data_IF_985360372397
#
_entry.id   IF_985360372397
#
_cell.length_a   1.000
_cell.length_b   1.000
_cell.length_c   1.000
_cell.angle_alpha   90.00
_cell.angle_beta   90.00
_cell.angle_gamma   90.00
#
_symmetry.space_group_name_H-M   'P 1'
#
loop_
_entity.id
_entity.type
_entity.pdbx_description
1 polymer ?
#
# COMPACT_ATOMS: atom_id res chain seq x y z
N UNK A 1 -44.69 -61.24 -32.87
CA UNK A 1 -43.68 -60.83 -31.85
C UNK A 1 -43.02 -58.94 -32.36
N UNK A 2 -43.09 -58.34 -31.63
CA UNK A 2 -42.91 -57.13 -31.85
C UNK A 2 -41.56 -56.69 -31.08
N UNK A 3 -40.61 -56.25 -30.92
CA UNK A 3 -39.22 -56.27 -30.38
C UNK A 3 -39.24 -54.44 -29.80
N UNK A 4 -40.14 -54.12 -28.86
CA UNK A 4 -40.09 -52.81 -28.86
C UNK A 4 -38.39 -52.14 -28.42
N UNK A 5 -38.00 -51.11 -29.08
CA UNK A 5 -36.80 -50.66 -28.77
C UNK A 5 -36.59 -49.23 -28.24
N UNK A 6 -36.50 -49.62 -26.88
CA UNK A 6 -36.23 -48.11 -26.37
C UNK A 6 -35.22 -47.36 -26.33
N UNK A 7 -35.11 -46.08 -27.00
CA UNK A 7 -34.06 -45.29 -27.28
C UNK A 7 -34.03 -44.44 -26.23
N UNK A 8 -33.16 -44.76 -25.43
CA UNK A 8 -32.57 -43.70 -23.97
C UNK A 8 -32.11 -42.44 -24.83
N UNK A 9 -32.37 -41.17 -24.82
CA UNK A 9 -32.24 -39.54 -24.89
C UNK A 9 -31.56 -39.63 -23.54
N UNK A 10 -29.99 -39.55 -23.55
CA UNK A 10 -29.21 -39.33 -22.84
C UNK A 10 -29.11 -37.33 -23.03
N UNK A 11 -29.56 -37.10 -21.64
CA UNK A 11 -29.81 -35.65 -21.72
C UNK A 11 -28.55 -35.19 -21.36
N UNK A 12 -27.40 -34.62 -22.07
CA UNK A 12 -26.56 -33.65 -22.06
C UNK A 12 -26.88 -32.60 -21.00
N UNK A 13 -27.21 -32.10 -20.22
CA UNK A 13 -26.86 -31.26 -19.09
C UNK A 13 -26.02 -30.69 -19.55
N UNK A 14 -25.57 -29.77 -20.61
CA UNK A 14 -24.63 -28.56 -20.27
C UNK A 14 -24.71 -28.07 -19.65
N UNK A 15 -24.17 -28.11 -18.36
CA UNK A 15 -23.62 -26.95 -17.57
C UNK A 15 -22.59 -25.99 -17.95
N UNK A 16 -23.19 -24.98 -18.69
CA UNK A 16 -22.98 -23.48 -18.76
C UNK A 16 -22.26 -22.76 -18.18
N UNK A 17 -21.15 -23.71 -18.26
CA UNK A 17 -19.74 -22.78 -17.69
C UNK A 17 -20.14 -20.96 -18.27
N UNK A 18 -20.63 -20.39 -17.43
CA UNK A 18 -20.83 -19.01 -18.07
C UNK A 18 -19.41 -18.68 -17.67
N UNK A 19 -18.88 -18.40 -18.56
CA UNK A 19 -17.32 -17.66 -18.68
C UNK A 19 -17.84 -16.26 -17.51
N UNK A 20 -17.64 -16.79 -16.91
CA UNK A 20 -17.21 -15.37 -16.17
C UNK A 20 -16.47 -14.44 -16.40
N UNK A 21 -16.96 -13.14 -17.29
CA UNK A 21 -15.76 -12.19 -18.09
C UNK A 21 -14.97 -12.04 -17.25
N UNK A 22 -13.80 -12.57 -17.45
CA UNK A 22 -12.40 -12.33 -16.46
C UNK A 22 -12.17 -10.81 -16.42
N UNK A 23 -12.13 -10.11 -15.45
CA UNK A 23 -11.32 -9.26 -14.99
C UNK A 23 -9.80 -9.25 -15.42
N UNK A 24 -9.78 -8.63 -16.11
CA UNK A 24 -8.10 -8.88 -16.73
C UNK A 24 -7.33 -8.48 -15.38
N UNK A 25 -6.09 -10.10 -15.37
CA UNK A 25 -5.33 -9.76 -14.13
C UNK A 25 -4.80 -8.79 -14.31
N UNK A 26 -4.89 -7.91 -13.21
CA UNK A 26 -4.66 -6.67 -12.46
C UNK A 26 -3.09 -6.75 -11.62
N UNK A 27 -2.19 -6.55 -11.79
CA UNK A 27 -1.09 -6.49 -10.66
C UNK A 27 -0.38 -5.03 -10.31
N UNK A 28 -0.34 -4.77 -9.16
CA UNK A 28 0.27 -3.33 -8.88
C UNK A 28 1.63 -3.77 -8.10
N UNK A 29 2.87 -3.39 -8.37
CA UNK A 29 3.88 -2.50 -7.36
C UNK A 29 3.82 -1.23 -6.47
N UNK A 30 3.64 -1.25 -5.22
CA UNK A 30 3.38 -0.32 -4.57
C UNK A 30 4.54 0.32 -3.60
N UNK A 31 5.31 1.25 -3.65
CA UNK A 31 6.07 1.37 -2.62
C UNK A 31 6.36 2.85 -2.01
N UNK A 32 6.71 2.97 -0.88
CA UNK A 32 6.23 4.50 0.01
C UNK A 32 7.96 3.96 0.76
N UNK A 33 8.93 5.12 0.45
CA UNK A 33 9.86 5.29 1.13
C UNK A 33 10.25 6.83 1.62
N UNK A 34 9.91 6.65 3.42
CA UNK A 34 10.08 8.14 3.97
C UNK A 34 11.64 8.27 5.12
N UNK A 35 11.89 6.67 5.18
CA UNK A 35 13.03 6.66 6.39
C UNK A 35 14.86 6.82 6.17
N UNK A 36 14.93 7.62 5.52
CA UNK A 36 15.75 7.75 4.41
C UNK A 36 17.20 8.11 5.66
N UNK A 37 18.21 7.27 5.80
CA UNK A 37 19.08 7.62 6.37
C UNK A 37 20.46 8.43 6.07
N UNK A 38 20.52 9.11 4.84
CA UNK A 38 21.30 10.06 4.28
C UNK A 38 20.73 11.36 3.70
N UNK A 39 19.31 11.52 4.02
CA UNK A 39 18.58 12.67 3.82
C UNK A 39 17.66 12.74 4.80
N UNK A 40 16.96 13.85 4.39
CA UNK A 40 15.34 14.30 5.76
C UNK A 40 14.61 13.22 5.27
N UNK A 41 14.28 13.09 6.84
CA UNK A 41 13.02 11.77 6.52
C UNK A 41 12.19 12.64 5.96
N UNK A 42 11.32 12.00 5.15
CA UNK A 42 9.30 11.88 4.94
C UNK A 42 8.86 11.42 5.75
N UNK A 43 7.35 12.25 6.40
CA UNK A 43 6.37 11.93 6.93
C UNK A 43 5.55 10.74 6.45
N UNK A 44 4.86 11.27 5.43
CA UNK A 44 3.67 10.55 4.66
C UNK A 44 3.65 9.32 3.49
N UNK A 45 5.35 9.43 2.96
CA UNK A 45 5.43 8.10 1.35
C UNK A 45 4.72 6.66 2.31
N UNK A 46 5.23 6.56 2.90
CA UNK A 46 4.89 4.97 4.22
C UNK A 46 3.24 4.67 3.97
N UNK A 47 2.40 5.68 4.75
CA UNK A 47 1.30 6.09 5.04
C UNK A 47 0.37 5.77 3.44
N UNK A 48 1.12 6.88 2.39
CA UNK A 48 0.80 6.97 0.90
C UNK A 48 0.56 5.61 0.36
N UNK A 49 1.81 4.99 0.47
CA UNK A 49 1.83 3.41 -0.25
C UNK A 49 0.91 2.62 0.65
N UNK A 50 0.68 2.17 1.95
CA UNK A 50 -0.05 1.69 2.33
C UNK A 50 -1.69 2.24 2.55
N UNK A 51 -2.19 3.13 2.50
CA UNK A 51 -3.42 3.23 2.03
C UNK A 51 -3.97 2.85 0.27
N UNK A 52 -2.90 3.03 -0.92
CA UNK A 52 -2.84 3.26 -2.02
C UNK A 52 -3.04 1.70 -2.52
N UNK A 53 -1.81 0.73 -1.61
CA UNK A 53 -1.99 -0.71 -1.67
C UNK A 53 -3.15 -0.94 -0.83
N UNK A 54 -3.83 -0.85 0.53
CA UNK A 54 -5.07 -1.03 0.40
C UNK A 54 -6.26 -0.90 -0.05
N UNK A 55 -6.47 0.14 -0.78
CA UNK A 55 -7.29 0.67 -2.38
C UNK A 55 -7.15 -0.06 -3.44
N UNK A 56 -5.63 -0.29 -4.16
CA UNK A 56 -5.85 -1.50 -5.13
C UNK A 56 -6.29 -2.47 -5.01
N UNK A 57 -5.70 -3.32 -3.89
CA UNK A 57 -6.59 -4.92 -3.60
C UNK A 57 -7.78 -4.53 -3.85
N UNK A 58 -8.72 -3.69 -2.91
CA UNK A 58 -10.40 -3.53 -3.18
C UNK A 58 -10.53 -3.70 -4.41
N UNK A 59 -9.86 -2.98 -5.66
CA UNK A 59 -9.90 -2.73 -7.17
C UNK A 59 -9.71 -3.77 -7.93
N UNK A 60 -8.97 -5.15 -7.65
CA UNK A 60 -8.70 -6.35 -7.81
C UNK A 60 -7.67 -6.57 -8.04
N UNK A 61 -6.02 -5.41 -8.07
CA UNK A 61 -4.88 -5.55 -7.89
C UNK A 61 -4.24 -6.82 -7.36
N UNK A 62 -3.59 -7.55 -7.58
CA UNK A 62 -2.78 -8.16 -7.05
C UNK A 62 -1.43 -7.39 -6.39
N UNK A 63 -1.39 -7.39 -5.38
CA UNK A 63 -0.30 -5.90 -4.60
C UNK A 63 0.57 -6.41 -4.33
N UNK A 64 2.27 -5.78 -4.68
CA UNK A 64 3.42 -6.36 -3.98
C UNK A 64 3.75 -5.07 -3.23
N UNK A 65 3.82 -5.17 -2.32
CA UNK A 65 3.98 -3.94 -1.22
C UNK A 65 5.67 -3.67 -0.98
N UNK A 66 6.22 -2.75 -0.47
CA UNK A 66 7.32 -2.36 -0.09
C UNK A 66 7.47 -1.08 0.57
N UNK A 67 8.06 -0.60 1.96
CA UNK A 67 8.16 0.29 2.90
C UNK A 67 9.97 0.46 3.48
N UNK A 68 9.98 1.35 2.97
CA UNK A 68 11.76 2.01 3.53
C UNK A 68 12.26 1.11 3.15
N UNK A 69 12.45 0.96 1.82
CA UNK A 69 13.88 -0.12 1.03
C UNK A 69 14.77 0.32 0.66
N UNK A 70 16.32 -0.06 1.04
CA UNK A 70 17.32 -0.03 0.58
C UNK A 70 16.86 -0.76 -0.55
N UNK A 71 18.43 -0.78 -1.24
CA UNK A 71 18.42 -1.07 -2.79
C UNK A 71 18.03 -2.31 -3.32
N UNK A 72 18.82 -3.18 -2.37
CA UNK A 72 18.53 -4.34 -2.74
C UNK A 72 17.11 -5.35 -2.28
N UNK A 73 16.45 -4.85 -1.25
CA UNK A 73 15.24 -4.75 -1.24
C UNK A 73 14.28 -4.39 -2.12
N UNK A 74 14.32 -3.14 -2.78
CA UNK A 74 13.68 -2.55 -3.81
C UNK A 74 13.80 -3.01 -5.27
N UNK A 75 15.01 -3.82 -5.35
CA UNK A 75 15.40 -4.21 -6.51
C UNK A 75 14.87 -6.23 -6.87
N UNK A 76 14.93 -6.27 -5.30
CA UNK A 76 13.80 -7.59 -5.16
C UNK A 76 12.45 -7.17 -5.48
N UNK A 77 12.14 -6.78 -4.95
CA UNK A 77 10.31 -5.89 -5.30
C UNK A 77 10.32 -6.42 -6.61
N UNK A 78 11.13 -5.17 -7.13
CA UNK A 78 11.24 -4.73 -8.60
C UNK A 78 10.84 -6.46 -9.20
N UNK A 79 11.83 -7.46 -8.89
CA UNK A 79 11.65 -8.56 -9.10
C UNK A 79 10.74 -9.33 -9.77
N UNK A 80 10.30 -9.65 -8.08
CA UNK A 80 9.01 -9.76 -7.59
C UNK A 80 7.86 -9.18 -8.50
N UNK A 81 7.83 -8.31 -8.90
CA UNK A 81 6.74 -7.21 -9.47
C UNK A 81 6.50 -8.33 -11.27
N UNK A 82 8.01 -8.01 -11.82
CA UNK A 82 8.55 -8.71 -12.82
C UNK A 82 7.49 -10.11 -12.84
N UNK A 83 7.74 -10.91 -12.02
CA UNK A 83 7.33 -12.23 -11.84
C UNK A 83 6.40 -12.09 -12.50
N UNK A 84 5.17 -11.28 -11.48
CA UNK A 84 3.63 -11.54 -11.25
C UNK A 84 3.63 -10.63 -12.58
N UNK A 85 3.69 -9.75 -13.55
CA UNK A 85 3.47 -9.24 -14.20
C UNK A 85 3.15 -10.56 -16.01
N UNK A 86 3.84 -11.48 -15.84
CA UNK A 86 3.36 -12.20 -16.87
C UNK A 86 1.82 -12.95 -17.08
N UNK A 87 1.35 -12.55 -18.12
CA UNK A 87 -0.16 -12.76 -18.48
C UNK A 87 -0.90 -11.71 -17.87
N UNK A 88 -0.27 -10.52 -17.47
CA UNK A 88 -1.30 -9.46 -16.62
C UNK A 88 -1.92 -8.83 -17.89
N UNK A 89 -2.90 -7.95 -17.69
CA UNK A 89 -3.66 -7.25 -18.59
C UNK A 89 -2.99 -5.92 -18.37
N UNK A 90 -2.70 -5.73 -16.87
CA UNK A 90 -2.34 -4.45 -16.41
C UNK A 90 -1.62 -4.50 -15.32
N UNK A 91 -0.49 -3.79 -15.84
CA UNK A 91 0.47 -3.29 -14.26
C UNK A 91 0.25 -2.07 -14.13
N UNK A 92 0.83 -1.79 -12.77
CA UNK A 92 0.78 -0.27 -12.11
C UNK A 92 1.86 -0.58 -11.27
N UNK A 93 2.70 0.94 -11.17
CA UNK A 93 3.59 1.13 -10.78
C UNK A 93 3.24 2.32 -9.72
N UNK A 94 3.26 2.29 -8.61
CA UNK A 94 3.08 3.62 -7.42
C UNK A 94 4.52 3.66 -6.30
N UNK A 95 5.05 5.01 -6.34
CA UNK A 95 5.71 5.07 -5.88
C UNK A 95 5.24 6.68 -4.83
N UNK A 96 6.18 6.54 -3.68
CA UNK A 96 5.78 7.76 -2.97
C UNK A 96 7.47 8.19 -2.24
N UNK A 97 7.87 8.93 -2.36
CA UNK A 97 9.47 8.88 -1.69
C UNK A 97 10.39 9.92 -2.68
N UNK A 98 11.48 10.06 -2.46
CA UNK A 98 12.78 10.95 -2.80
C UNK A 98 12.76 10.45 -4.28
N UNK A 99 12.38 11.52 -5.30
CA UNK A 99 12.63 11.14 -7.03
C UNK A 99 13.89 12.26 -7.17
N UNK A 100 15.11 11.33 -8.19
CA UNK A 100 15.66 12.49 -8.94
C UNK A 100 16.06 12.43 -10.50
N UNK A 101 16.35 13.45 -11.07
CA UNK A 101 16.57 13.69 -12.58
C UNK A 101 17.85 13.80 -12.32
N UNK A 102 19.04 12.96 -13.21
CA UNK A 102 19.89 13.02 -13.72
C UNK A 102 20.29 12.87 -15.70
N UNK A 103 20.80 14.15 -16.25
CA UNK A 103 21.03 13.48 -17.19
C UNK A 103 19.60 13.52 -18.40
N UNK A 104 18.36 13.73 -18.30
CA UNK A 104 17.41 13.58 -18.55
C UNK A 104 16.43 12.18 -18.20
N UNK A 105 17.21 11.75 -17.51
CA UNK A 105 16.67 10.51 -16.93
C UNK A 105 16.04 10.39 -15.04
N UNK A 106 15.13 9.61 -15.21
CA UNK A 106 14.57 9.76 -13.63
C UNK A 106 14.69 8.52 -12.91
N UNK A 107 15.08 8.63 -11.53
CA UNK A 107 15.79 7.42 -10.77
C UNK A 107 14.55 7.75 -9.26
N UNK A 108 14.52 6.68 -8.77
CA UNK A 108 13.58 6.44 -7.67
C UNK A 108 14.84 6.00 -6.25
N UNK A 109 14.74 6.64 -5.10
CA UNK A 109 15.97 6.70 -4.66
C UNK A 109 15.88 5.88 -3.13
N UNK A 110 16.61 4.86 -2.84
CA UNK A 110 16.06 3.84 -1.38
C UNK A 110 16.92 4.77 -0.43
N UNK A 111 16.27 4.04 0.63
CA UNK A 111 16.39 4.50 1.83
C UNK A 111 18.00 4.61 2.31
N UNK A 112 18.77 3.77 1.65
CA UNK A 112 19.82 3.49 2.00
C UNK A 112 21.05 4.16 1.17
N UNK A 113 20.67 4.97 0.09
CA UNK A 113 21.88 5.93 -0.53
C UNK A 113 22.28 6.70 -0.42
N UNK A 114 23.54 7.15 -0.31
CA UNK A 114 24.53 8.23 -0.04
C UNK A 114 24.33 9.13 -0.89
N UNK A 115 24.02 9.02 -2.37
CA UNK A 115 24.15 9.93 -3.26
C UNK A 115 25.05 11.68 -3.06
N UNK A 116 26.09 10.83 -2.57
CA UNK A 116 27.65 11.49 -2.60
C UNK A 116 28.55 12.24 -3.67
N UNK A 117 28.63 10.77 -4.74
CA UNK A 117 29.23 11.49 -6.07
C UNK A 117 28.10 10.77 -7.54
N UNK A 118 27.98 11.66 -8.38
CA UNK A 118 27.12 11.26 -9.48
C UNK A 118 27.60 10.12 -10.18
N UNK A 119 28.84 9.85 -10.00
CA UNK A 119 29.55 8.62 -10.42
C UNK A 119 28.70 7.40 -9.95
N UNK A 120 28.13 7.14 -8.92
CA UNK A 120 27.42 6.65 -8.10
C UNK A 120 25.99 6.23 -8.03
N UNK A 121 25.51 7.41 -8.97
CA UNK A 121 24.20 7.17 -9.01
C UNK A 121 23.64 5.59 -9.57
N UNK A 122 24.12 5.38 -10.37
CA UNK A 122 23.45 3.68 -11.13
C UNK A 122 23.31 2.79 -9.88
N UNK A 123 24.71 2.85 -8.91
CA UNK A 123 25.15 1.87 -8.16
C UNK A 123 23.90 2.19 -7.02
N UNK A 124 23.69 3.51 -6.75
CA UNK A 124 22.72 3.54 -5.44
C UNK A 124 21.15 3.78 -5.38
N UNK A 125 21.05 4.27 -6.76
CA UNK A 125 19.63 5.05 -7.03
C UNK A 125 19.26 3.88 -8.44
N UNK A 126 17.83 3.48 -8.50
CA UNK A 126 17.04 2.84 -9.55
C UNK A 126 16.35 3.60 -10.52
N UNK A 127 17.05 3.27 -11.94
CA UNK A 127 16.15 3.99 -13.27
C UNK A 127 15.20 3.60 -13.12
N UNK A 128 14.26 4.98 -12.60
CA UNK A 128 12.60 4.34 -13.39
C UNK A 128 12.53 3.48 -14.84
N UNK A 129 13.29 3.73 -15.96
CA UNK A 129 12.61 3.85 -17.02
C UNK A 129 13.25 2.17 -17.28
N UNK A 130 13.68 1.79 -16.04
CA UNK A 130 14.02 -0.03 -15.69
C UNK A 130 12.93 -0.99 -15.59
N UNK A 131 11.67 -0.16 -15.11
CA UNK A 131 10.66 -0.14 -14.39
C UNK A 131 9.85 -0.48 -15.13
N UNK A 132 9.72 0.81 -15.88
CA UNK A 132 8.43 1.33 -17.26
C UNK A 132 8.60 -0.24 -18.31
N UNK A 133 9.70 -0.04 -18.88
CA UNK A 133 10.27 -1.09 -19.99
C UNK A 133 9.83 -2.63 -19.56
N UNK A 134 9.99 -2.89 -18.55
CA UNK A 134 9.79 -4.37 -17.68
C UNK A 134 8.07 -4.66 -17.70
N UNK A 135 7.58 -2.97 -17.34
CA UNK A 135 6.13 -3.20 -17.48
C UNK A 135 5.57 -3.13 -18.52
N UNK A 136 6.32 -2.12 -19.95
CA UNK A 136 5.67 -2.44 -21.16
C UNK A 136 5.86 -3.51 -21.96
N UNK A 137 7.28 -4.20 -21.47
CA UNK A 137 7.54 -5.73 -21.93
C UNK A 137 6.62 -6.59 -21.94
N UNK A 138 5.45 -6.37 -21.13
CA UNK A 138 5.12 -7.56 -20.19
C UNK A 138 3.30 -7.42 -20.60
N UNK A 139 3.27 -6.34 -20.03
CA UNK A 139 1.60 -6.39 -19.80
C UNK A 139 1.42 -4.85 -20.78
N UNK A 140 -0.18 -5.00 -21.73
CA UNK A 140 -0.93 -4.24 -22.47
C UNK A 140 -0.84 -2.78 -21.56
N UNK A 141 -1.37 -2.57 -20.51
CA UNK A 141 -1.38 -1.92 -20.06
C UNK A 141 -0.43 -1.31 -18.99
N UNK A 142 0.53 -0.02 -19.07
CA UNK A 142 1.16 0.30 -17.74
C UNK A 142 0.94 1.84 -17.35
N UNK A 143 0.75 1.56 -15.94
CA UNK A 143 0.29 2.55 -14.99
C UNK A 143 0.97 3.03 -14.19
N UNK A 144 2.11 4.18 -13.80
CA UNK A 144 2.44 4.28 -13.32
C UNK A 144 2.42 5.71 -12.53
N UNK A 145 2.20 5.64 -10.94
CA UNK A 145 1.75 7.21 -10.49
C UNK A 145 3.01 7.55 -9.35
N UNK A 146 3.44 8.90 -9.69
CA UNK A 146 4.83 9.43 -8.90
C UNK A 146 4.29 10.23 -8.14
N UNK A 147 4.48 10.00 -6.65
CA UNK A 147 4.19 11.08 -5.64
C UNK A 147 5.84 10.89 -4.86
N UNK A 148 6.72 11.82 -5.73
CA UNK A 148 8.00 11.96 -5.49
C UNK A 148 8.14 13.38 -5.52
N UNK A 149 8.85 13.85 -4.39
CA UNK A 149 9.20 15.45 -4.37
C UNK A 149 10.52 15.41 -5.26
N UNK A 150 10.67 16.80 -6.22
CA UNK A 150 11.21 17.44 -7.31
C UNK A 150 12.29 17.85 -6.42
N UNK A 151 12.33 18.03 -5.50
CA UNK A 151 13.34 18.86 -4.33
C UNK A 151 14.85 17.38 -4.42
N UNK A 152 15.24 17.44 -4.91
CA UNK A 152 16.98 16.36 -5.02
C UNK A 152 17.56 16.93 -3.65
N UNK A 153 17.29 16.33 -2.77
CA UNK A 153 17.92 16.41 -1.64
C UNK A 153 19.79 16.61 -1.16
N UNK A 154 19.99 15.79 -2.46
CA UNK A 154 20.97 15.11 -2.91
C UNK A 154 21.85 16.48 -3.21
N UNK A 155 21.12 17.40 -4.57
CA UNK A 155 21.98 18.16 -5.18
C UNK A 155 22.66 19.18 -4.91
N UNK A 156 22.84 19.54 -3.53
CA UNK A 156 24.03 20.14 -3.00
C UNK A 156 25.35 19.32 -3.12
N UNK A 157 25.01 17.94 -2.24
CA UNK A 157 25.83 17.37 -2.31
C UNK A 157 26.91 16.60 -3.99
N UNK A 158 26.04 16.27 -4.63
CA UNK A 158 26.11 16.25 -5.84
C UNK A 158 26.82 17.55 -6.20
N UNK A 159 26.03 18.43 -6.36
CA UNK A 159 26.91 19.60 -7.07
C UNK A 159 28.39 20.20 -6.66
N UNK A 160 28.87 19.80 -4.85
CA UNK A 160 29.98 20.03 -4.68
C UNK A 160 30.61 19.50 -4.68
N UNK A 161 30.69 18.16 -5.71
CA UNK A 161 31.29 17.18 -5.65
C UNK A 161 31.56 17.35 -7.78
N UNK A 162 30.81 17.37 -8.14
CA UNK A 162 31.07 17.65 -9.83
C UNK A 162 32.35 18.99 -9.99
N UNK A 163 33.16 18.54 -10.09
CA UNK A 163 34.59 19.57 -10.37
C UNK A 163 34.16 20.29 -11.89
N UNK A 164 32.88 20.10 -12.74
CA UNK A 164 32.96 20.32 -14.34
C UNK A 164 31.80 19.58 -14.67
N UNK A 165 31.49 20.25 -15.92
CA UNK A 165 30.05 20.23 -16.87
C UNK A 165 28.98 19.32 -16.20
N UNK A 166 29.27 18.40 -15.36
CA UNK A 166 28.04 17.60 -14.58
C UNK A 166 26.98 18.09 -14.00
N UNK A 167 27.86 19.37 -13.36
CA UNK A 167 26.68 20.03 -12.30
C UNK A 167 25.51 20.71 -13.30
N UNK A 168 25.49 20.96 -14.52
CA UNK A 168 24.62 21.29 -15.36
C UNK A 168 23.58 20.62 -16.01
N UNK A 169 23.72 18.92 -15.34
CA UNK A 169 23.17 17.89 -15.62
C UNK A 169 22.32 17.69 -14.17
N UNK A 170 21.94 17.83 -13.63
CA UNK A 170 20.81 18.20 -12.54
C UNK A 170 19.85 19.00 -12.82
N UNK A 171 18.77 18.33 -13.61
CA UNK A 171 17.42 18.74 -13.41
C UNK A 171 16.54 19.37 -12.31
N UNK A 172 16.08 19.87 -12.38
CA UNK A 172 14.70 20.15 -11.59
C UNK A 172 13.77 20.26 -11.89
N UNK A 173 13.21 18.55 -11.35
CA UNK A 173 12.14 17.81 -11.26
C UNK A 173 12.26 16.64 -11.94
N UNK A 174 10.82 15.91 -12.16
CA UNK A 174 10.78 14.42 -13.12
C UNK A 174 11.43 15.00 -14.80
N UNK A 175 11.70 14.28 -15.90
CA UNK A 175 11.96 14.07 -16.93
C UNK A 175 10.85 14.01 -17.11
N UNK A 176 10.16 13.69 -18.56
CA UNK A 176 8.94 13.56 -19.38
C UNK A 176 9.90 11.53 -19.86
N UNK A 177 9.35 10.94 -19.49
CA UNK A 177 9.59 10.12 -20.15
C UNK A 177 9.20 9.79 -21.47
N UNK A 178 9.76 8.43 -22.11
CA UNK A 178 9.75 7.95 -23.38
C UNK A 178 8.77 6.76 -23.57
N UNK A 179 7.62 7.24 -23.37
CA UNK A 179 6.26 6.00 -22.79
C UNK A 179 6.10 5.47 -24.59
N UNK A 180 6.38 3.88 -24.68
CA UNK A 180 5.82 3.17 -25.91
C UNK A 180 3.94 3.50 -25.69
N UNK A 181 3.50 2.35 -26.21
CA UNK A 181 2.17 2.34 -26.65
C UNK A 181 1.26 1.76 -25.00
N UNK A 182 0.25 2.34 -24.67
CA UNK A 182 -0.53 1.35 -23.42
C UNK A 182 0.29 2.15 -22.53
N UNK A 183 0.97 2.72 -22.20
CA UNK A 183 1.51 3.77 -20.58
C UNK A 183 0.85 4.90 -20.39
N UNK A 184 0.16 5.31 -18.99
CA UNK A 184 -0.50 6.58 -18.26
C UNK A 184 0.85 6.55 -17.43
N UNK A 185 1.33 7.93 -17.21
CA UNK A 185 2.57 7.94 -16.27
C UNK A 185 1.86 9.35 -15.84
N UNK A 186 1.19 9.30 -14.86
CA UNK A 186 1.01 11.01 -13.52
C UNK A 186 1.96 11.30 -12.79
N UNK A 187 2.15 12.35 -12.48
CA UNK A 187 3.01 13.39 -11.57
C UNK A 187 2.06 13.49 -10.11
N UNK A 188 2.78 13.99 -9.04
CA UNK A 188 2.25 14.49 -8.23
C UNK A 188 2.26 16.15 -8.23
N UNK A 189 3.41 16.77 -9.17
CA UNK A 189 3.45 18.14 -9.36
C UNK A 189 4.04 18.08 -10.79
N UNK A 190 3.77 19.24 -11.88
CA UNK A 190 4.04 19.39 -13.11
C UNK A 190 5.71 19.79 -13.10
N UNK A 191 5.95 19.68 -14.39
CA UNK A 191 7.56 19.33 -14.65
C UNK A 191 8.21 20.60 -14.08
N UNK A 192 9.47 20.61 -12.90
CA UNK A 192 10.43 22.31 -12.79
C UNK A 192 9.65 22.35 -11.68
N UNK A 193 8.47 21.75 -10.55
CA UNK A 193 7.87 22.31 -9.65
C UNK A 193 8.10 21.13 -8.72
N UNK A 194 7.56 21.26 -7.47
CA UNK A 194 7.90 20.56 -6.16
C UNK A 194 6.71 20.54 -5.61
N UNK A 195 6.86 19.05 -5.06
CA UNK A 195 5.58 17.87 -4.41
C UNK A 195 5.77 18.54 -2.96
N UNK A 196 4.57 18.60 -2.89
CA UNK A 196 4.27 18.58 -1.09
C UNK A 196 4.09 17.71 -0.56
N UNK A 197 4.43 17.43 0.83
CA UNK A 197 4.49 16.02 1.32
C UNK A 197 2.88 16.22 2.23
N UNK A 198 2.40 17.60 2.77
CA UNK A 198 1.36 17.93 2.79
C UNK A 198 1.60 17.78 4.63
N UNK A 199 0.25 17.96 5.93
CA UNK A 199 0.12 18.03 6.99
C UNK A 199 -0.98 16.93 7.54
N UNK A 200 -1.60 16.16 6.56
CA UNK A 200 -2.06 15.49 6.85
C UNK A 200 -1.27 13.98 6.76
N UNK A 201 -2.73 13.06 6.83
CA UNK A 201 -1.80 11.40 6.52
C UNK A 201 -1.04 11.33 5.64
N UNK A 202 -2.10 11.77 4.71
CA UNK A 202 -1.36 11.42 2.97
C UNK A 202 -1.06 12.92 2.58
N UNK A 203 -0.31 12.83 1.48
CA UNK A 203 -0.05 14.00 0.34
C UNK A 203 -1.07 14.66 -0.09
N UNK A 204 -1.06 15.40 -0.31
CA UNK A 204 -2.07 15.77 -1.15
C UNK A 204 -2.39 14.97 -2.48
N UNK A 205 -1.62 14.70 -3.29
CA UNK A 205 -1.96 14.12 -4.65
C UNK A 205 -2.37 12.62 -4.48
N UNK A 206 -2.00 11.48 -3.07
CA UNK A 206 -2.14 10.68 -2.84
C UNK A 206 -3.46 10.49 -2.17
N UNK A 207 -3.65 11.30 -1.20
CA UNK A 207 -5.29 11.62 -0.78
C UNK A 207 -6.16 11.76 -1.71
N UNK A 208 -6.11 13.06 -3.03
CA UNK A 208 -7.07 13.22 -3.95
C UNK A 208 -7.24 11.89 -4.96
N UNK A 209 -6.18 11.01 -5.02
CA UNK A 209 -6.21 9.46 -5.99
C UNK A 209 -6.71 8.97 -5.35
N UNK A 210 -6.31 8.48 -3.85
CA UNK A 210 -7.59 7.61 -2.28
C UNK A 210 -9.07 8.01 -3.13
N UNK A 211 -9.47 9.67 -3.29
CA UNK A 211 -10.90 9.90 -3.42
C UNK A 211 -11.27 9.09 -4.22
N UNK A 212 -10.40 9.46 -5.74
CA UNK A 212 -11.50 9.25 -6.85
C UNK A 212 -10.99 7.95 -7.72
N UNK A 213 -10.20 7.34 -7.08
CA UNK A 213 -9.70 6.17 -7.85
C UNK A 213 -10.71 5.19 -7.96
N UNK A 214 -11.74 4.90 -7.25
CA UNK A 214 -12.95 3.96 -7.24
C UNK A 214 -13.91 4.19 -7.64
N UNK A 215 -13.97 6.15 -8.38
CA UNK A 215 -15.02 6.03 -9.10
C UNK A 215 -15.61 5.55 -9.97
N UNK A 216 -17.25 5.06 -10.45
CA UNK A 216 -17.75 4.01 -10.88
C UNK A 216 -17.31 4.92 -12.57
N UNK A 217 -16.91 3.96 -13.23
CA UNK A 217 -17.12 4.09 -14.96
C UNK A 217 -16.33 5.28 -15.08
N UNK A 218 -15.68 5.91 -14.20
CA UNK A 218 -14.82 7.02 -14.72
C UNK A 218 -13.15 6.63 -15.18
N UNK A 219 -13.29 7.33 -16.64
CA UNK A 219 -11.93 7.02 -17.15
C UNK A 219 -10.92 7.57 -16.27
N UNK A 220 -9.23 6.61 -16.92
CA UNK A 220 -8.08 7.24 -15.71
C UNK A 220 -8.24 8.72 -16.37
N UNK A 221 -8.15 9.16 -17.27
CA UNK A 221 -8.63 10.49 -17.54
C UNK A 221 -9.24 11.78 -16.97
N UNK A 222 -10.76 11.19 -16.61
CA UNK A 222 -11.37 11.94 -15.36
C UNK A 222 -11.04 11.66 -14.39
N UNK A 223 -10.68 10.44 -14.17
CA UNK A 223 -10.18 10.54 -12.55
C UNK A 223 -8.82 11.53 -12.77
N UNK A 224 -8.34 11.91 -13.43
CA UNK A 224 -7.04 12.57 -13.04
C UNK A 224 -7.64 14.20 -13.10
N UNK A 225 -8.57 14.47 -13.87
CA UNK A 225 -9.00 15.94 -13.98
C UNK A 225 -9.71 16.35 -12.79
N UNK A 226 -10.18 15.29 -11.71
CA UNK A 226 -10.96 15.18 -10.34
C UNK A 226 -9.46 15.22 -9.35
N UNK A 227 -8.56 15.08 -9.45
CA UNK A 227 -7.43 14.85 -8.87
C UNK A 227 -7.22 15.96 -8.61
N UNK A 228 -6.25 16.26 -9.98
CA UNK A 228 -5.72 17.77 -10.25
C UNK A 228 -6.44 18.58 -9.64
N UNK A 229 -7.65 18.84 -9.92
CA UNK A 229 -8.67 20.07 -9.09
C UNK A 229 -8.80 19.81 -7.73
N UNK A 230 -8.68 18.91 -6.97
CA UNK A 230 -8.51 18.93 -5.46
C UNK A 230 -7.37 18.77 -5.18
N UNK A 231 -5.89 19.06 -5.70
CA UNK A 231 -4.83 19.09 -5.07
C UNK A 231 -4.46 20.63 -5.95
N UNK A 232 -5.06 21.25 -6.43
CA UNK A 232 -4.79 22.42 -6.80
C UNK A 232 -5.61 23.27 -5.96
N UNK A 233 -6.55 23.14 -5.78
CA UNK A 233 -8.04 23.75 -4.36
C UNK A 233 -6.86 23.44 -3.05
N UNK A 234 -6.19 22.14 -2.85
CA UNK A 234 -5.64 21.74 -1.28
C UNK A 234 -4.42 22.76 -0.94
N UNK A 235 -3.57 22.66 -2.32
CA UNK A 235 -2.60 23.13 -2.37
C UNK A 235 -2.39 24.63 -2.35
N UNK A 236 -3.61 25.09 -2.87
CA UNK A 236 -3.54 26.96 -3.37
C UNK A 236 -2.61 27.04 -4.44
N UNK A 237 -3.36 26.46 -5.14
CA UNK A 237 -2.29 26.72 -6.64
C UNK A 237 -0.78 26.42 -6.83
N UNK A 238 -0.54 25.73 -5.35
CA UNK A 238 0.92 25.04 -5.30
C UNK A 238 1.65 24.48 -5.86
N UNK A 239 0.54 23.59 -5.95
CA UNK A 239 1.14 22.18 -6.69
C UNK A 239 -0.07 21.93 -7.64
N UNK A 240 0.13 21.26 -9.08
CA UNK A 240 -0.54 21.10 -10.28
C UNK A 240 -0.08 19.50 -10.72
N UNK A 241 -0.93 18.44 -10.39
CA UNK A 241 -0.76 16.96 -11.15
C UNK A 241 -0.81 17.22 -12.42
N UNK A 242 0.25 16.78 -12.65
CA UNK A 242 0.65 16.45 -14.22
C UNK A 242 0.70 14.57 -15.05
N UNK A 243 0.03 14.34 -16.07
CA UNK A 243 0.36 12.89 -17.00
C UNK A 243 0.82 13.51 -18.16
N UNK A 244 1.17 12.43 -18.47
CA UNK A 244 1.85 11.88 -20.02
C UNK A 244 1.03 10.50 -20.29
N UNK A 245 0.25 9.81 -21.23
CA UNK A 245 -0.11 9.05 -21.86
C UNK A 245 -0.01 8.90 -23.33
N UNK A 246 0.02 7.18 -23.69
CA UNK A 246 0.11 6.67 -24.66
C UNK A 246 -1.24 5.50 -25.01
N UNK A 247 -2.15 5.40 -24.29
CA UNK A 247 -3.08 4.59 -23.59
C UNK A 247 -3.85 4.53 -25.38
N UNK A 248 -4.25 3.35 -25.77
CA UNK A 248 -5.12 2.78 -27.46
C UNK A 248 -6.97 2.88 -26.76
N UNK A 249 -7.07 2.72 -25.22
CA UNK A 249 -8.11 1.99 -25.04
C UNK A 249 -8.64 3.16 -23.71
N UNK A 250 -9.75 2.92 -23.20
CA UNK A 250 -10.16 3.37 -22.02
C UNK A 250 -10.00 2.68 -21.07
N UNK A 251 -9.34 3.48 -19.88
CA UNK A 251 -8.94 2.29 -18.67
C UNK A 251 -9.85 2.99 -17.48
N UNK A 252 -10.47 2.10 -17.09
CA UNK A 252 -11.56 2.20 -15.62
C UNK A 252 -10.90 1.33 -14.59
N UNK A 253 -10.90 2.05 -13.54
CA UNK A 253 -10.01 1.49 -12.11
C UNK A 253 -11.57 0.29 -11.63
N UNK A 254 -13.06 0.94 -11.60
CA UNK A 254 -13.98 0.62 -11.23
C UNK A 254 -15.23 0.65 -12.28
N UNK A 255 -15.14 -0.38 -13.55
CA UNK A 255 -16.22 -0.36 -14.48
C UNK A 255 -17.41 -1.26 -13.55
N UNK A 256 -18.46 -0.36 -13.77
CA UNK A 256 -19.97 -0.71 -13.64
C UNK A 256 -20.26 -2.54 -13.73
N UNK A 257 -20.32 -2.85 -14.78
CA UNK A 257 -19.58 -3.84 -15.16
C UNK A 257 -19.33 -5.12 -14.47
N UNK A 258 -18.05 -4.56 -14.18
CA UNK A 258 -17.80 -5.41 -13.40
C UNK A 258 -18.55 -5.05 -11.43
N UNK A 259 -19.13 -6.21 -11.27
CA UNK A 259 -19.64 -6.34 -9.69
C UNK A 259 -18.04 -6.07 -9.00
N UNK A 260 -18.74 -5.05 -7.88
CA UNK A 260 -17.35 -4.62 -6.75
C UNK A 260 -17.10 -6.63 -6.57
N UNK A 261 -16.05 -6.67 -6.91
CA UNK A 261 -15.73 -7.91 -6.47
C UNK A 261 -15.38 -7.94 -4.74
N UNK A 262 -17.09 -8.14 -4.19
CA UNK A 262 -16.54 -8.47 -2.73
C UNK A 262 -15.51 -9.34 -3.25
N UNK A 263 -14.12 -8.43 -2.02
CA UNK A 263 -13.49 -9.94 -2.08
C UNK A 263 -13.80 -10.96 -1.86
N UNK A 264 -14.62 -11.92 -2.65
CA UNK A 264 -15.01 -13.47 -2.30
C UNK A 264 -13.82 -13.51 -0.92
N UNK A 265 -15.06 -13.29 0.07
CA UNK A 265 -14.05 -14.14 1.13
C UNK A 265 -13.28 -15.32 0.57
N UNK A 266 -12.34 -15.06 0.33
CA UNK A 266 -11.06 -16.38 0.28
C UNK A 266 -11.01 -16.97 1.34
N UNK A 267 -12.23 -17.86 2.20
CA UNK A 267 -12.45 -17.77 3.66
C UNK A 267 -11.16 -17.77 3.84
N UNK A 268 -10.86 -16.49 5.10
CA UNK A 268 -9.79 -17.61 6.01
C UNK A 268 -10.59 -18.65 6.62
N UNK A 269 -10.02 -20.21 5.95
CA UNK A 269 -10.55 -21.05 6.67
C UNK A 269 -11.51 -20.94 7.75
N UNK A 270 -12.61 -21.47 7.77
CA UNK A 270 -13.73 -21.34 9.12
C UNK A 270 -13.03 -21.37 10.27
N UNK A 271 -12.24 -22.19 10.42
CA UNK A 271 -10.95 -22.86 11.59
C UNK A 271 -10.08 -21.81 11.71
N UNK A 272 -9.47 -21.07 10.48
CA UNK A 272 -8.33 -19.89 11.20
C UNK A 272 -9.37 -18.56 11.20
N UNK A 273 -10.59 -18.16 10.47
CA UNK A 273 -11.18 -17.82 11.37
C UNK A 273 -11.52 -17.63 12.87
N UNK A 274 -12.04 -18.48 13.29
CA UNK A 274 -12.58 -18.91 14.62
C UNK A 274 -11.05 -18.38 15.38
N UNK A 275 -9.87 -19.19 15.02
CA UNK A 275 -8.60 -18.90 15.62
C UNK A 275 -8.45 -17.77 15.74
N UNK A 276 -8.51 -17.02 14.80
CA UNK A 276 -8.19 -15.19 15.38
C UNK A 276 -9.29 -14.77 16.02
N UNK A 277 -10.53 -14.93 15.59
CA UNK A 277 -11.39 -14.57 16.65
C UNK A 277 -11.73 -14.66 18.47
N UNK A 278 -10.79 -16.10 18.00
CA UNK A 278 -10.30 -16.46 19.51
C UNK A 278 -9.25 -15.67 20.23
N UNK A 279 -8.23 -15.78 18.84
CA UNK A 279 -7.44 -14.90 19.27
C UNK A 279 -7.76 -12.85 20.04
N UNK A 280 -8.07 -12.26 19.50
CA UNK A 280 -8.67 -11.45 19.49
C UNK A 280 -9.48 -11.60 20.92
N UNK A 281 -10.73 -12.21 21.03
CA UNK A 281 -11.83 -12.23 21.91
C UNK A 281 -10.93 -12.81 23.45
N UNK A 282 -10.36 -13.53 23.42
CA UNK A 282 -9.64 -14.12 24.18
C UNK A 282 -8.42 -13.57 25.27
N UNK A 283 -7.31 -12.79 24.10
CA UNK A 283 -6.47 -12.18 24.60
C UNK A 283 -6.18 -10.76 24.12
N UNK A 284 -6.31 -10.77 23.14
CA UNK A 284 -5.96 -8.75 22.67
C UNK A 284 -7.25 -8.61 23.44
N UNK A 285 -8.55 -8.33 23.60
CA UNK A 285 -9.46 -7.58 24.44
C UNK A 285 -9.26 -8.23 26.08
N UNK A 286 -8.66 -8.78 26.56
CA UNK A 286 -8.69 -9.70 28.12
C UNK A 286 -6.88 -9.39 28.38
N UNK A 287 -6.28 -8.18 28.36
CA UNK A 287 -5.23 -8.52 29.46
C UNK A 287 -5.35 -8.87 30.46
N UNK A 288 -3.97 -9.84 30.96
CA UNK A 288 -3.92 -9.77 32.26
C UNK A 288 -3.27 -9.15 32.96
N UNK A 289 -3.51 -8.38 33.87
CA UNK A 289 -2.48 -7.35 34.28
C UNK A 289 -1.63 -7.96 35.38
N UNK A 290 -1.75 -9.56 36.01
CA UNK A 290 -0.45 -10.09 36.45
C UNK A 290 0.55 -10.37 35.78
N UNK A 291 0.18 -10.94 34.51
CA UNK A 291 1.04 -11.53 33.48
C UNK A 291 1.17 -10.79 32.05
N UNK A 292 0.89 -9.45 31.94
CA UNK A 292 0.91 -9.00 31.09
C UNK A 292 1.80 -9.25 29.71
N UNK A 293 3.06 -9.39 30.53
CA UNK A 293 4.34 -9.40 29.50
C UNK A 293 4.25 -10.60 28.68
N UNK A 294 4.03 -11.42 29.66
CA UNK A 294 3.61 -13.14 29.00
C UNK A 294 2.82 -13.62 28.22
N UNK A 295 1.49 -12.75 28.62
CA UNK A 295 0.30 -12.98 27.52
C UNK A 295 0.74 -12.52 25.96
N UNK A 296 1.37 -10.99 26.30
CA UNK A 296 1.56 -10.36 24.94
C UNK A 296 2.59 -10.90 24.38
N UNK A 297 3.82 -11.45 24.61
CA UNK A 297 4.36 -12.91 24.09
C UNK A 297 3.47 -13.88 23.40
N UNK A 298 2.60 -14.23 23.52
CA UNK A 298 1.99 -14.93 22.97
C UNK A 298 1.07 -14.35 22.38
N UNK A 299 0.54 -13.44 22.39
CA UNK A 299 -0.19 -12.44 21.12
C UNK A 299 0.31 -11.32 20.20
N UNK A 300 1.44 -11.19 20.16
CA UNK A 300 2.00 -10.96 18.98
C UNK A 300 3.39 -11.42 18.44
N UNK A 301 4.16 -10.81 17.25
CA UNK A 301 5.28 -11.05 16.64
C UNK A 301 6.07 -10.96 17.26
N UNK A 302 7.19 -11.09 16.97
CA UNK A 302 8.76 -10.32 17.29
C UNK A 302 9.42 -9.14 17.19
N UNK A 303 8.50 -8.84 15.98
CA UNK A 303 8.35 -7.35 15.37
C UNK A 303 6.74 -6.61 15.31
N UNK A 304 6.35 -5.72 15.57
CA UNK A 304 5.15 -5.45 15.43
C UNK A 304 5.54 -3.71 15.09
N UNK A 305 4.07 -3.29 14.29
CA UNK A 305 4.19 -2.00 13.64
C UNK A 305 2.68 -1.66 14.17
N UNK A 306 3.20 -0.73 15.66
CA UNK A 306 1.92 -0.68 16.52
C UNK A 306 1.77 1.05 16.09
N UNK A 307 0.68 1.34 16.34
CA UNK A 307 0.33 2.85 15.61
C UNK A 307 1.03 3.40 14.25
N UNK A 308 1.92 2.59 13.92
CA UNK A 308 2.25 3.43 12.73
C UNK A 308 4.36 3.64 13.32
N UNK A 309 4.52 3.20 14.40
CA UNK A 309 5.76 2.89 15.09
C UNK A 309 6.46 1.08 14.44
N UNK A 310 7.58 0.91 14.27
CA UNK A 310 7.95 -0.06 14.36
C UNK A 310 8.84 -0.81 15.55
N UNK A 311 7.99 -1.59 16.16
CA UNK A 311 8.60 -1.57 17.85
C UNK A 311 8.97 -3.30 17.48
N UNK A 312 10.15 -3.80 18.37
CA UNK A 312 10.30 -5.34 19.02
C UNK A 312 9.56 -5.52 20.29
N UNK A 313 9.04 -7.12 20.08
CA UNK A 313 7.73 -7.52 21.05
C UNK A 313 8.45 -6.90 22.75
N UNK A 314 10.16 -6.82 22.82
CA UNK A 314 9.96 -6.47 24.18
C UNK A 314 9.71 -4.95 23.98
N UNK A 315 9.81 -3.79 23.40
CA UNK A 315 9.92 -2.19 23.51
C UNK A 315 8.17 -2.26 23.43
N UNK A 316 7.65 -2.75 22.49
CA UNK A 316 5.85 -3.42 23.08
C UNK A 316 5.42 -3.40 23.79
N UNK A 317 6.24 -4.60 24.46
CA UNK A 317 5.47 -5.02 25.70
C UNK A 317 6.00 -4.04 26.91
N UNK A 318 6.83 -3.49 27.48
CA UNK A 318 7.31 -2.36 27.89
C UNK A 318 6.37 -0.88 27.92
N UNK A 319 5.87 -0.74 26.67
CA UNK A 319 5.03 0.00 26.54
C UNK A 319 4.00 0.05 26.71
N UNK A 320 3.65 -1.01 26.46
CA UNK A 320 1.94 -1.47 27.09
C UNK A 320 2.04 -2.01 28.36
N UNK A 321 2.94 -2.32 28.90
CA UNK A 321 2.77 -2.65 30.21
C UNK A 321 2.67 -1.03 31.25
N UNK A 322 3.69 -0.19 30.98
CA UNK A 322 3.45 1.19 31.49
C UNK A 322 1.76 1.95 31.06
N UNK A 323 1.67 1.68 29.88
CA UNK A 323 0.30 2.16 29.69
C UNK A 323 -1.04 1.48 30.63
N UNK A 324 -0.57 0.29 30.87
CA UNK A 324 -1.56 -0.24 31.09
C UNK A 324 -1.19 0.06 32.94
N UNK A 325 -0.30 0.08 33.76
CA UNK A 325 -0.17 0.34 34.83
C UNK A 325 -0.98 1.54 35.36
N UNK A 326 -1.28 2.68 34.84
CA UNK A 326 -2.06 3.58 35.24
C UNK A 326 -3.41 3.58 35.25
N UNK A 327 -3.76 2.29 35.04
CA UNK A 327 -5.49 2.31 34.88
C UNK A 327 -5.48 0.96 36.31
N UNK A 328 -7.10 1.40 36.97
CA UNK A 328 -6.90 0.15 38.17
C UNK A 328 -7.89 -0.75 37.55
N UNK A 329 -8.98 -0.55 36.16
CA UNK A 329 -9.51 -1.56 36.19
C UNK A 329 -9.84 -0.43 34.36
N UNK A 330 -10.07 -1.73 33.64
CA UNK A 330 -10.59 -1.85 31.98
C UNK A 330 -11.89 -2.35 31.81
N UNK A 331 -12.57 -1.70 30.67
CA UNK A 331 -13.67 -2.39 30.12
C UNK A 331 -13.54 -2.60 27.90
N UNK A 332 -13.21 -3.84 27.73
CA UNK A 332 -13.40 -3.34 26.54
C UNK A 332 -13.92 -4.20 25.76
N UNK A 333 -15.05 -3.41 24.59
CA UNK A 333 -16.21 -4.38 24.13
C UNK A 333 -15.97 -4.35 22.56
N UNK A 334 -16.06 -5.42 21.78
CA UNK A 334 -15.66 -5.03 20.42
C UNK A 334 -17.27 -5.15 20.09
N UNK A 335 -17.60 -4.92 18.84
CA UNK A 335 -18.03 -4.89 17.79
C UNK A 335 -17.89 -6.30 17.05
N UNK A 336 -18.90 -6.19 15.90
CA UNK A 336 -18.73 -7.32 14.94
C UNK A 336 -17.13 -7.44 14.86
N UNK A 337 -16.21 -8.44 14.71
CA UNK A 337 -14.71 -8.78 14.11
C UNK A 337 -15.09 -9.05 12.51
N UNK A 338 -14.68 -8.49 11.76
CA UNK A 338 -14.57 -8.41 10.39
C UNK A 338 -13.03 -9.23 10.14
N UNK A 339 -13.00 -10.30 9.58
CA UNK A 339 -11.48 -11.64 9.36
C UNK A 339 -11.31 -11.25 8.29
N UNK A 340 -10.44 -10.56 7.22
CA UNK A 340 -10.14 -11.19 6.10
C UNK A 340 -8.97 -11.48 5.31
N UNK A 341 -8.60 -12.49 4.36
CA UNK A 341 -7.20 -12.96 4.30
C UNK A 341 -6.33 -12.81 3.47
N UNK A 342 -5.38 -12.48 3.93
CA UNK A 342 -4.67 -11.85 2.48
C UNK A 342 -3.74 -13.21 1.90
N UNK A 343 -3.90 -12.62 0.18
CA UNK A 343 -3.49 -13.93 -0.66
C UNK A 343 -1.95 -14.98 -0.23
N UNK A 344 -2.43 -15.94 0.40
CA UNK A 344 -0.78 -16.88 0.50
C UNK A 344 -1.02 -17.56 1.35
N UNK A 345 -2.74 -17.46 2.65
CA UNK A 345 -3.18 -17.87 3.25
C UNK A 345 -2.45 -17.83 4.42
N UNK A 346 -1.41 -17.13 4.49
CA UNK A 346 -0.19 -16.79 5.65
C UNK A 346 -0.20 -15.57 6.36
N UNK A 347 -1.22 -14.71 6.22
CA UNK A 347 -1.71 -13.23 6.75
C UNK A 347 -2.93 -13.50 6.69
N UNK A 348 -3.84 -12.79 7.53
CA UNK A 348 -4.81 -11.82 7.86
C UNK A 348 -5.18 -10.51 8.02
N UNK A 349 -6.10 -9.76 7.81
CA UNK A 349 -6.22 -8.23 8.64
C UNK A 349 -7.50 -8.88 9.01
N UNK A 350 -7.71 -8.27 10.56
CA UNK A 350 -9.01 -8.07 11.43
C UNK A 350 -8.99 -6.83 11.66
N UNK A 351 -10.42 -6.11 11.40
CA UNK A 351 -11.00 -5.14 11.67
C UNK A 351 -12.33 -5.11 12.72
N UNK A 352 -12.86 -4.14 13.31
CA UNK A 352 -13.72 -4.19 14.49
C UNK A 352 -14.00 -2.52 15.28
N UNK A 353 -14.70 -2.34 15.69
CA UNK A 353 -15.36 -1.38 16.57
C UNK A 353 -14.77 -1.47 18.08
N UNK A 354 -14.34 -0.67 18.72
CA UNK A 354 -13.75 -1.11 20.13
C UNK A 354 -14.20 0.36 21.07
N UNK A 355 -15.25 -0.25 21.72
CA UNK A 355 -15.58 0.63 22.80
C UNK A 355 -14.80 0.34 24.10
N UNK A 356 -14.50 1.48 24.87
CA UNK A 356 -13.59 1.14 25.48
C UNK A 356 -14.09 2.15 26.74
N UNK A 357 -13.40 1.83 28.39
CA UNK A 357 -13.81 2.55 29.23
C UNK A 357 -12.87 2.10 29.84
N UNK A 358 -11.63 2.87 30.77
CA UNK A 358 -10.52 2.82 31.56
C UNK A 358 -10.85 3.58 32.81
N UNK A 359 -10.46 3.50 34.38
CA UNK A 359 -10.35 3.82 35.17
C UNK A 359 -9.36 4.35 35.72
N UNK A 360 -8.88 5.41 35.96
CA UNK A 360 -7.45 5.99 36.81
C UNK A 360 -6.55 5.27 38.07
N UNK A 361 -6.21 4.99 38.59
CA UNK A 361 -5.87 4.70 39.59
C UNK A 361 -5.93 5.63 40.47
N UNK A 362 -5.94 7.13 40.12
CA UNK A 362 -5.92 8.46 41.16
C UNK A 362 -6.83 8.69 41.16
N UNK A 363 -7.63 7.82 41.35
CA UNK A 363 -9.64 8.28 41.45
C UNK A 363 -9.75 9.13 40.72
N UNK A 364 -9.44 9.58 38.93
CA UNK A 364 -10.02 10.29 38.33
C UNK A 364 -11.02 9.73 37.55
N UNK A 365 -11.75 10.73 37.23
CA UNK A 365 -13.01 10.57 35.70
C UNK A 365 -12.50 9.60 34.72
N UNK A 366 -13.79 8.49 34.42
CA UNK A 366 -13.58 7.17 33.43
C UNK A 366 -12.64 8.31 32.16
N UNK A 367 -11.79 7.75 31.25
CA UNK A 367 -11.90 7.70 30.08
C UNK A 367 -12.68 6.64 29.66
N UNK A 368 -13.54 7.03 28.38
CA UNK A 368 -14.33 6.15 27.62
C UNK A 368 -14.35 7.02 26.12
N UNK A 369 -14.83 5.83 25.36
CA UNK A 369 -14.90 6.20 24.00
C UNK A 369 -14.64 4.70 23.00
N UNK A 370 -15.06 5.65 21.61
CA UNK A 370 -15.38 4.08 20.76
C UNK A 370 -13.83 4.77 19.92
N UNK A 371 -13.30 3.21 18.74
CA UNK A 371 -12.07 3.66 17.77
C UNK A 371 -12.56 2.29 17.06
N UNK A 372 -12.27 2.58 16.04
CA UNK A 372 -11.84 1.67 14.91
C UNK A 372 -10.67 0.87 14.77
N UNK A 373 -10.23 -0.51 15.41
CA UNK A 373 -8.97 -1.28 15.65
C UNK A 373 -8.87 -1.97 14.31
N UNK A 374 -7.63 -2.22 13.62
CA UNK A 374 -7.08 -2.91 12.47
C UNK A 374 -5.77 -3.43 13.23
N UNK A 375 -6.06 -4.54 13.14
CA UNK A 375 -4.87 -6.20 13.07
C UNK A 375 -4.50 -6.76 12.07
N UNK A 376 -3.06 -6.50 11.80
CA UNK A 376 -2.56 -7.24 10.79
C UNK A 376 -2.18 -8.45 11.72
N UNK A 377 -2.23 -9.87 11.06
CA UNK A 377 -2.20 -11.24 11.45
C UNK A 377 -1.15 -11.75 10.85
N UNK A 378 0.05 -12.51 11.19
CA UNK A 378 0.49 -13.49 10.66
C UNK A 378 0.19 -14.98 10.87
N UNK A 379 0.34 -15.87 10.72
CA UNK A 379 0.65 -17.22 10.77
C UNK A 379 1.82 -17.69 10.90
N UNK A 380 2.51 -18.00 12.13
CA UNK A 380 3.78 -18.82 12.13
C UNK A 380 3.28 -19.95 12.87
N UNK A 381 4.46 -20.81 13.01
CA UNK A 381 4.29 -22.44 13.31
C UNK A 381 3.97 -22.47 14.88
N UNK A 382 3.94 -21.42 15.71
CA UNK A 382 2.84 -21.51 16.90
C UNK A 382 1.60 -21.20 16.89
N UNK A 383 0.93 -20.75 15.46
CA UNK A 383 -0.31 -19.94 15.06
C UNK A 383 -0.19 -18.68 15.21
N UNK A 384 -1.55 -18.14 14.97
CA UNK A 384 -1.65 -16.40 14.37
C UNK A 384 -1.05 -15.84 15.50
N UNK A 385 -0.94 -14.80 15.05
CA UNK A 385 0.39 -13.72 15.58
C UNK A 385 0.00 -11.91 15.19
N UNK A 386 -0.24 -11.57 16.02
CA UNK A 386 -0.31 -9.68 15.71
C UNK A 386 0.75 -9.50 15.40
N UNK A 387 0.68 -8.79 13.86
CA UNK A 387 1.63 -8.46 13.39
C UNK A 387 2.22 -7.02 13.31
N UNK A 388 0.85 -6.26 13.63
CA UNK A 388 0.48 -4.78 13.38
C UNK A 388 -0.82 -4.30 13.95
N UNK A 389 -0.99 -3.33 14.45
CA UNK A 389 -2.32 -3.18 14.80
C UNK A 389 -2.25 -1.76 14.77
N UNK A 390 -3.60 -0.51 14.40
CA UNK A 390 -3.85 0.28 14.30
C UNK A 390 -5.21 0.79 15.26
N UNK A 391 -5.70 2.08 15.56
CA UNK A 391 -6.88 2.34 16.44
C UNK A 391 -6.95 3.72 15.61
N UNK A 392 -8.23 3.63 15.11
CA UNK A 392 -8.87 5.25 14.59
C UNK A 392 -10.32 5.78 15.71
N UNK A 393 -9.91 6.51 16.17
CA UNK A 393 -10.77 7.28 17.18
C UNK A 393 -11.71 8.27 15.87
N UNK A 394 -13.00 7.62 15.79
CA UNK A 394 -14.21 8.81 15.09
C UNK A 394 -14.37 10.27 15.42
#
# INVERSE_FOLDING_TARGET
>A
MRKLVLFLIALFATSGLEADAAKGRRVALVIGNGGYLNAGPLVNPVNDARDMAAKLATLGFTVIEGYDLGKRSLEGRIGDFADALDGADAGLFYYAGHGLQVDGRNFIVPVDARLDQPAKLRLEAVPMDDIIDIMESQAPVSLVFLDACRNNPFARSLSQTAKTRSAAALGEGLAQFASSRGSFIAFSTAPGAVAMDGSGRNSPFTAALLRHIATPDASISDMMIAVRRDVIKETRDFQTPWEQGSLTERFEFAPSGAKPQQIAEQGVDEAARAEIEALIGDRYLKPEPANLGASLGELFGERVVSYGVPMTLAELTSAKVQWFSQWERWHLEPGRIAVTAIPGGQAAKAEFSLTYSYWPKDGGAAVSGKTLVTLGLSRLNSGWRVISEDGRSD
#
